data_IF_623773549306
#
_entry.id   IF_623773549306
#
_cell.length_a   1.000
_cell.length_b   1.000
_cell.length_c   1.000
_cell.angle_alpha   90.00
_cell.angle_beta   90.00
_cell.angle_gamma   90.00
#
_symmetry.space_group_name_H-M   'P 1'
#
loop_
_entity.id
_entity.type
_entity.pdbx_description
1 polymer ?
#
# COMPACT_ATOMS: atom_id res chain seq x y z
N UNK A 1 -14.92 81.82 23.66
CA UNK A 1 -15.11 81.08 22.85
C UNK A 1 -14.52 79.70 22.19
N UNK A 2 -14.14 78.69 22.73
CA UNK A 2 -14.60 78.02 23.96
C UNK A 2 -13.72 76.88 23.93
N UNK A 3 -12.72 76.86 25.68
CA UNK A 3 -11.79 75.77 25.58
C UNK A 3 -12.73 74.63 25.94
N UNK A 4 -12.21 73.39 25.36
CA UNK A 4 -12.77 71.94 25.31
C UNK A 4 -12.24 70.87 26.20
N UNK A 5 -11.83 71.19 27.33
CA UNK A 5 -11.48 70.36 28.66
C UNK A 5 -12.49 69.01 28.83
N UNK A 6 -12.42 68.14 27.38
CA UNK A 6 -13.21 66.83 27.93
C UNK A 6 -12.49 65.64 28.69
N UNK A 7 -12.95 65.33 29.95
CA UNK A 7 -11.97 63.94 30.50
C UNK A 7 -13.31 63.28 31.01
N UNK A 8 -12.85 62.03 29.60
CA UNK A 8 -13.63 61.02 30.29
C UNK A 8 -13.48 60.20 31.24
N UNK A 9 -14.03 60.00 32.50
CA UNK A 9 -13.75 59.36 33.60
C UNK A 9 -13.46 57.76 32.75
N UNK A 10 -12.20 57.36 32.50
CA UNK A 10 -11.96 55.74 32.70
C UNK A 10 -12.12 54.95 34.27
N UNK A 11 -13.30 54.25 34.20
CA UNK A 11 -13.83 53.56 35.29
C UNK A 11 -13.03 52.31 35.10
N UNK A 12 -11.50 52.29 35.87
CA UNK A 12 -10.87 51.17 36.67
C UNK A 12 -11.76 50.09 37.41
N UNK A 13 -12.32 49.15 36.74
CA UNK A 13 -12.84 48.17 37.40
C UNK A 13 -11.91 47.51 38.30
N UNK A 14 -12.57 47.34 39.97
CA UNK A 14 -11.84 47.12 40.71
C UNK A 14 -10.62 45.77 40.80
N UNK A 15 -9.56 45.46 41.42
CA UNK A 15 -8.94 44.20 41.00
C UNK A 15 -9.74 42.85 41.74
N UNK A 16 -10.93 42.84 42.44
CA UNK A 16 -11.53 41.97 42.50
C UNK A 16 -12.89 41.96 41.60
N UNK A 17 -13.05 42.62 41.01
CA UNK A 17 -14.25 42.31 39.78
C UNK A 17 -13.17 41.80 38.49
N UNK A 18 -11.60 41.85 38.23
CA UNK A 18 -10.93 41.40 37.05
C UNK A 18 -10.95 40.08 37.71
N UNK A 19 -10.40 39.68 38.84
CA UNK A 19 -10.16 38.48 39.46
C UNK A 19 -11.59 37.56 39.22
N UNK A 20 -12.32 38.16 39.73
CA UNK A 20 -14.02 37.21 40.08
C UNK A 20 -13.95 36.55 38.24
N UNK A 21 -13.76 37.93 37.17
CA UNK A 21 -14.17 37.69 36.16
C UNK A 21 -13.03 36.24 35.38
N UNK A 22 -11.94 36.34 36.01
CA UNK A 22 -10.46 35.53 35.54
C UNK A 22 -10.60 33.75 36.03
N UNK A 23 -11.51 34.20 37.15
CA UNK A 23 -11.62 32.78 37.90
C UNK A 23 -13.00 32.09 36.96
N UNK A 24 -14.04 33.01 37.25
CA UNK A 24 -15.59 32.31 35.98
C UNK A 24 -14.44 32.18 34.97
N UNK A 25 -13.54 32.48 34.17
CA UNK A 25 -13.12 32.27 32.69
C UNK A 25 -12.15 30.87 33.00
N UNK A 26 -11.61 30.84 34.02
CA UNK A 26 -10.27 28.87 34.29
C UNK A 26 -11.40 28.25 34.38
N UNK A 27 -12.43 28.48 35.91
CA UNK A 27 -14.19 27.24 35.39
C UNK A 27 -14.52 26.91 34.09
N UNK A 28 -14.35 28.14 33.28
CA UNK A 28 -15.48 27.31 32.32
C UNK A 28 -14.27 26.64 31.30
N UNK A 29 -12.97 27.17 31.41
CA UNK A 29 -11.84 26.47 30.26
C UNK A 29 -12.02 25.11 31.11
N UNK A 30 -11.81 24.28 32.50
CA UNK A 30 -11.77 23.56 33.27
C UNK A 30 -12.85 22.04 32.66
N UNK A 31 -13.98 23.23 33.02
CA UNK A 31 -15.57 22.46 32.33
C UNK A 31 -15.24 21.84 31.27
N UNK A 32 -14.74 22.78 30.19
CA UNK A 32 -14.73 22.46 28.67
C UNK A 32 -13.77 21.70 28.46
N UNK A 33 -12.61 21.62 28.94
CA UNK A 33 -11.53 20.07 28.88
C UNK A 33 -12.19 19.16 29.54
N UNK A 34 -12.83 19.23 30.83
CA UNK A 34 -13.30 17.86 31.06
C UNK A 34 -14.03 17.24 30.22
N UNK A 35 -15.08 18.18 29.51
CA UNK A 35 -16.08 17.83 28.17
C UNK A 35 -15.37 16.85 27.11
N UNK A 36 -14.71 17.50 27.22
CA UNK A 36 -13.20 17.44 26.17
C UNK A 36 -12.48 15.68 26.03
N UNK A 37 -12.19 15.28 27.29
CA UNK A 37 -11.53 14.75 27.95
C UNK A 37 -12.43 13.80 28.18
N UNK A 38 -13.45 13.59 28.47
CA UNK A 38 -14.76 12.53 28.63
C UNK A 38 -15.38 12.03 27.43
N UNK A 39 -15.62 12.90 26.25
CA UNK A 39 -15.38 12.49 25.36
C UNK A 39 -14.86 11.97 24.42
N UNK A 40 -13.39 12.51 24.12
CA UNK A 40 -12.27 11.27 24.62
C UNK A 40 -12.40 10.16 24.58
N UNK A 41 -12.26 9.79 25.44
CA UNK A 41 -12.81 8.36 26.41
C UNK A 41 -13.55 7.52 26.04
N UNK A 42 -15.16 7.96 25.61
CA UNK A 42 -16.09 7.68 24.80
C UNK A 42 -15.89 7.14 23.91
N UNK A 43 -15.30 8.07 23.05
CA UNK A 43 -14.89 7.70 21.71
C UNK A 43 -13.67 6.62 21.53
N UNK A 44 -12.98 6.59 22.62
CA UNK A 44 -11.90 5.60 22.67
C UNK A 44 -12.37 4.23 23.15
N UNK A 45 -13.48 4.09 23.70
CA UNK A 45 -14.17 3.24 24.55
C UNK A 45 -14.96 2.15 23.21
N UNK A 46 -15.75 3.30 22.41
CA UNK A 46 -16.57 2.90 21.21
C UNK A 46 -15.72 2.17 20.24
N UNK A 47 -14.50 2.68 20.14
CA UNK A 47 -13.37 2.12 18.91
C UNK A 47 -12.82 0.96 19.54
N UNK A 48 -12.20 0.23 20.77
CA UNK A 48 -11.91 -0.54 21.04
C UNK A 48 -13.39 -1.91 20.97
N UNK A 49 -14.05 -1.17 21.41
CA UNK A 49 -15.44 -1.99 21.48
C UNK A 49 -15.52 -2.71 19.52
N UNK A 50 -15.68 -1.99 18.46
CA UNK A 50 -15.59 -2.16 17.25
C UNK A 50 -14.47 -2.85 17.13
N UNK A 51 -13.72 -3.17 17.44
CA UNK A 51 -12.18 -3.60 16.99
C UNK A 51 -12.37 -5.49 17.20
N UNK A 52 -12.98 -5.74 18.94
CA UNK A 52 -13.30 -6.77 19.32
C UNK A 52 -14.35 -7.56 18.24
N UNK A 53 -15.12 -6.78 17.89
CA UNK A 53 -16.62 -7.46 16.91
C UNK A 53 -15.64 -7.73 15.89
N UNK A 54 -15.07 -7.13 15.57
CA UNK A 54 -14.37 -7.06 13.76
C UNK A 54 -13.35 -8.50 13.88
N UNK A 55 -12.77 -8.63 15.14
CA UNK A 55 -12.24 -9.65 15.52
C UNK A 55 -12.95 -11.25 15.71
N UNK A 56 -13.52 -10.63 16.27
CA UNK A 56 -14.93 -11.88 16.56
C UNK A 56 -15.19 -12.78 15.11
N UNK A 57 -16.38 -11.47 14.55
CA UNK A 57 -16.51 -12.00 13.27
C UNK A 57 -15.27 -12.36 12.33
N UNK A 58 -14.14 -11.97 12.22
CA UNK A 58 -13.27 -12.68 11.37
C UNK A 58 -12.57 -14.22 11.60
N UNK A 59 -12.50 -14.14 13.46
CA UNK A 59 -12.26 -15.81 13.64
C UNK A 59 -13.25 -16.75 13.09
N UNK A 60 -14.59 -15.99 13.39
CA UNK A 60 -15.99 -16.70 12.96
C UNK A 60 -15.66 -17.49 11.53
N UNK A 61 -15.95 -16.69 10.91
CA UNK A 61 -15.67 -16.67 9.49
C UNK A 61 -14.75 -17.38 8.67
N UNK A 62 -13.55 -17.04 9.47
CA UNK A 62 -12.14 -18.18 8.83
C UNK A 62 -12.33 -19.56 9.34
N UNK A 63 -12.90 -19.79 10.63
CA UNK A 63 -13.01 -21.10 11.04
C UNK A 63 -14.15 -21.57 10.43
N UNK A 64 -14.90 -20.91 9.89
CA UNK A 64 -16.28 -21.78 8.99
C UNK A 64 -15.62 -22.23 7.96
N UNK A 65 -15.28 -21.18 6.94
CA UNK A 65 -14.33 -21.31 5.42
C UNK A 65 -13.21 -22.85 5.26
N UNK A 66 -12.61 -22.59 6.74
CA UNK A 66 -11.26 -23.68 7.29
C UNK A 66 -12.13 -24.98 7.31
N UNK A 67 -13.22 -25.01 8.16
CA UNK A 67 -14.05 -26.19 8.13
C UNK A 67 -14.66 -27.09 6.98
N UNK A 68 -15.11 -26.27 5.94
CA UNK A 68 -15.32 -26.65 4.76
C UNK A 68 -14.50 -26.88 3.81
N UNK A 69 -13.09 -26.43 4.12
CA UNK A 69 -12.18 -26.72 2.89
C UNK A 69 -11.58 -27.81 3.48
N UNK A 70 -11.68 -28.34 4.46
CA UNK A 70 -11.09 -29.61 5.33
C UNK A 70 -11.79 -30.79 4.91
N UNK A 71 -13.05 -30.69 4.98
CA UNK A 71 -14.28 -31.55 4.74
C UNK A 71 -14.10 -31.44 2.88
N UNK A 72 -14.32 -30.90 2.10
CA UNK A 72 -13.76 -30.62 0.48
C UNK A 72 -12.57 -31.72 0.30
N UNK A 73 -11.69 -31.10 1.06
CA UNK A 73 -10.12 -31.85 1.23
C UNK A 73 -10.47 -33.30 1.22
N UNK A 74 -10.67 -33.83 2.77
CA UNK A 74 -11.70 -35.11 3.09
C UNK A 74 -12.32 -36.17 1.36
N UNK A 75 -13.31 -35.32 1.29
CA UNK A 75 -14.19 -35.72 0.16
C UNK A 75 -13.40 -35.86 -1.02
N UNK A 76 -11.91 -35.48 -1.38
CA UNK A 76 -11.16 -35.28 -2.52
C UNK A 76 -11.18 -37.02 -3.01
N UNK A 77 -10.99 -38.27 -1.64
CA UNK A 77 -10.70 -39.46 -2.21
C UNK A 77 -11.97 -39.86 -3.04
N UNK A 78 -13.40 -39.26 -2.81
CA UNK A 78 -14.69 -39.84 -3.88
C UNK A 78 -15.12 -38.91 -5.02
N UNK A 79 -14.28 -37.85 -5.54
CA UNK A 79 -14.09 -37.39 -6.70
C UNK A 79 -14.19 -37.87 -7.79
N UNK A 80 -14.54 -37.55 -8.96
CA UNK A 80 -14.11 -38.50 -10.21
C UNK A 80 -13.32 -38.19 -10.88
N UNK A 81 -12.30 -39.15 -11.63
CA UNK A 81 -10.78 -38.68 -12.04
C UNK A 81 -10.64 -37.84 -13.08
N UNK A 82 -11.91 -37.20 -13.84
CA UNK A 82 -12.43 -36.37 -14.64
C UNK A 82 -11.99 -34.93 -13.93
N UNK A 83 -12.72 -35.00 -12.61
CA UNK A 83 -13.03 -33.96 -12.27
C UNK A 83 -12.06 -33.58 -11.01
N UNK A 84 -10.98 -34.49 -10.60
CA UNK A 84 -10.11 -34.57 -9.90
C UNK A 84 -8.95 -33.22 -9.99
N UNK A 85 -8.76 -32.37 -11.51
CA UNK A 85 -7.87 -31.33 -11.44
C UNK A 85 -8.43 -29.89 -11.02
N UNK A 86 -9.78 -29.96 -11.76
CA UNK A 86 -10.57 -28.68 -11.20
C UNK A 86 -11.23 -28.65 -9.66
N UNK A 87 -11.08 -29.87 -9.29
CA UNK A 87 -11.35 -29.84 -7.12
C UNK A 87 -9.94 -29.33 -7.14
N UNK A 88 -8.73 -29.89 -7.10
CA UNK A 88 -7.63 -29.24 -7.11
C UNK A 88 -7.51 -28.47 -7.16
N UNK A 89 -7.94 -27.60 -8.14
CA UNK A 89 -7.39 -26.11 -8.58
C UNK A 89 -8.69 -24.96 -8.15
N UNK A 90 -9.61 -25.31 -7.76
CA UNK A 90 -10.86 -24.81 -6.78
C UNK A 90 -10.30 -24.37 -5.54
N UNK A 91 -10.08 -26.15 -4.81
CA UNK A 91 -9.58 -25.72 -3.47
C UNK A 91 -8.16 -24.75 -3.05
N UNK A 92 -7.51 -24.58 -4.22
CA UNK A 92 -5.92 -24.13 -4.20
C UNK A 92 -6.81 -22.59 -4.25
N UNK A 93 -7.22 -22.31 -5.07
CA UNK A 93 -8.27 -20.79 -5.42
C UNK A 93 -8.78 -20.72 -4.07
N UNK A 94 -9.13 -21.15 -3.28
CA UNK A 94 -10.56 -20.69 -2.03
C UNK A 94 -9.36 -20.61 -0.99
N UNK A 95 -8.13 -21.59 -1.37
CA UNK A 95 -7.28 -21.23 0.26
C UNK A 95 -6.70 -19.94 -0.30
N UNK A 96 -5.94 -19.28 -1.68
CA UNK A 96 -5.50 -18.39 -2.27
C UNK A 96 -6.53 -16.74 -1.56
N UNK A 97 -8.08 -17.12 -1.59
CA UNK A 97 -8.95 -16.12 -1.16
C UNK A 97 -8.71 -16.27 0.03
N UNK A 98 -8.91 -17.54 0.92
CA UNK A 98 -8.34 -16.83 2.42
C UNK A 98 -7.33 -16.60 3.06
N UNK A 99 -6.15 -16.83 2.13
CA UNK A 99 -4.93 -16.13 2.19
C UNK A 99 -4.74 -14.56 2.11
N UNK A 100 -5.93 -13.99 1.17
CA UNK A 100 -5.98 -12.83 1.28
C UNK A 100 -6.70 -12.30 2.41
N UNK A 101 -8.00 -12.65 2.22
CA UNK A 101 -8.33 -12.37 3.76
C UNK A 101 -7.92 -12.34 5.03
N UNK A 102 -7.06 -13.18 5.60
CA UNK A 102 -6.40 -12.99 6.69
C UNK A 102 -5.61 -11.83 6.43
N UNK A 103 -4.65 -11.49 5.20
CA UNK A 103 -3.88 -9.98 4.77
C UNK A 103 -4.66 -8.88 4.97
N UNK A 104 -6.19 -8.89 4.47
CA UNK A 104 -6.69 -7.88 4.66
C UNK A 104 -7.36 -7.41 6.34
N UNK A 105 -7.31 -8.70 6.62
CA UNK A 105 -7.44 -8.20 7.86
C UNK A 105 -6.57 -8.37 9.10
N UNK A 106 -5.24 -8.46 8.57
CA UNK A 106 -4.22 -8.01 9.49
C UNK A 106 -3.58 -6.44 10.47
N UNK A 107 -4.69 -5.95 10.03
CA UNK A 107 -4.29 -4.38 10.64
C UNK A 107 -5.42 -4.33 11.81
N UNK A 108 -6.26 -5.34 12.30
CA UNK A 108 -6.99 -5.25 13.31
C UNK A 108 -7.22 -6.88 14.15
N UNK A 109 -6.16 -7.73 13.55
CA UNK A 109 -5.89 -8.97 14.59
C UNK A 109 -4.96 -8.89 14.96
N UNK A 110 -5.05 -9.58 16.38
CA UNK A 110 -3.82 -9.71 17.24
C UNK A 110 -2.82 -10.72 16.78
N UNK A 111 -1.03 -10.11 16.65
CA UNK A 111 -0.60 -11.24 15.59
C UNK A 111 -0.39 -12.24 16.29
N UNK A 112 -0.36 -12.98 17.36
CA UNK A 112 -0.93 -14.30 17.79
C UNK A 112 -1.85 -14.98 17.09
N UNK A 113 -2.98 -14.25 16.26
CA UNK A 113 -4.33 -14.91 15.74
C UNK A 113 -4.11 -14.87 14.32
N UNK A 114 -2.95 -13.45 13.75
CA UNK A 114 -2.78 -13.74 12.57
C UNK A 114 -1.29 -14.97 12.23
N UNK A 115 -0.10 -15.02 13.25
CA UNK A 115 0.53 -15.72 13.06
C UNK A 115 -0.14 -17.11 12.91
N UNK A 116 -1.15 -17.97 13.78
CA UNK A 116 -1.62 -18.85 13.55
C UNK A 116 -2.88 -18.80 12.29
N UNK A 117 -3.26 -18.31 11.75
CA UNK A 117 -3.98 -18.65 10.82
C UNK A 117 -3.04 -18.52 9.28
N UNK A 118 -2.17 -17.81 9.33
CA UNK A 118 -0.63 -18.07 8.29
C UNK A 118 -0.29 -19.95 8.31
N UNK A 119 0.20 -20.03 9.55
CA UNK A 119 0.17 -21.70 9.85
C UNK A 119 -0.55 -22.36 9.17
N UNK A 120 -1.36 -22.33 9.71
CA UNK A 120 -3.23 -23.07 9.27
C UNK A 120 -3.13 -23.11 7.59
N UNK A 121 -3.17 -22.07 6.87
CA UNK A 121 -3.23 -21.77 5.87
C UNK A 121 -1.73 -22.48 4.72
N UNK A 122 -0.53 -22.38 5.27
CA UNK A 122 0.51 -23.09 4.91
C UNK A 122 0.45 -25.00 5.28
N UNK A 123 -0.54 -25.37 6.27
CA UNK A 123 -0.06 -26.32 6.25
C UNK A 123 -1.23 -27.44 5.39
N UNK A 124 -2.86 -26.45 5.15
CA UNK A 124 -3.40 -26.54 4.33
C UNK A 124 -3.16 -27.00 2.89
N UNK A 125 -2.28 -25.88 2.38
CA UNK A 125 -1.86 -25.85 0.95
C UNK A 125 -0.77 -27.25 0.94
N UNK A 126 -0.11 -27.28 2.15
CA UNK A 126 0.61 -28.59 2.41
C UNK A 126 -0.05 -30.09 1.65
N UNK A 127 -0.97 -30.09 3.05
CA UNK A 127 -2.07 -31.31 3.02
C UNK A 127 -2.70 -31.48 1.08
N UNK A 128 -3.49 -29.58 0.56
CA UNK A 128 -3.59 -30.33 -0.97
C UNK A 128 -2.76 -30.83 -1.61
N UNK A 129 -1.89 -30.18 -1.67
CA UNK A 129 -0.73 -30.88 -3.13
C UNK A 129 0.10 -32.21 -2.81
N UNK A 130 -0.05 -32.77 -1.44
CA UNK A 130 0.30 -33.93 -1.03
C UNK A 130 -0.89 -34.72 -1.86
N UNK A 131 -2.02 -34.89 -1.39
CA UNK A 131 -3.46 -35.22 -1.47
C UNK A 131 -2.85 -35.06 -3.63
N UNK A 132 -2.84 -33.93 -4.05
CA UNK A 132 -3.16 -33.77 -5.85
C UNK A 132 -2.13 -34.66 -6.27
N UNK A 133 -1.11 -34.83 -5.35
CA UNK A 133 0.35 -35.58 -6.24
C UNK A 133 0.07 -37.39 -5.55
N UNK A 134 -0.98 -37.66 -4.78
CA UNK A 134 -1.65 -39.17 -4.26
C UNK A 134 -2.57 -39.36 -5.26
N UNK A 135 -3.12 -38.49 -5.65
CA UNK A 135 -4.92 -38.95 -6.44
C UNK A 135 -4.17 -38.61 -8.14
N UNK A 136 -3.49 -37.85 -8.57
CA UNK A 136 -3.12 -37.74 -9.68
C UNK A 136 -1.66 -37.44 -9.97
N UNK A 137 -0.49 -38.92 -10.05
CA UNK A 137 0.40 -39.56 -10.03
C UNK A 137 0.84 -39.44 -11.72
N UNK A 138 2.19 -38.07 -11.66
CA UNK A 138 2.83 -37.62 -13.02
C UNK A 138 3.12 -38.82 -13.44
N UNK A 139 2.97 -39.32 -14.62
CA UNK A 139 3.13 -40.55 -15.89
C UNK A 139 4.76 -40.24 -15.71
N UNK A 140 5.88 -40.46 -14.83
CA UNK A 140 7.43 -40.32 -14.99
C UNK A 140 7.83 -40.33 -16.81
N UNK A 141 8.03 -39.87 -17.64
CA UNK A 141 9.12 -40.42 -18.74
C UNK A 141 10.05 -41.00 -18.54
N UNK A 142 9.47 -42.54 -18.80
CA UNK A 142 10.98 -43.44 -18.80
C UNK A 142 11.54 -43.56 -20.52
N UNK A 143 12.27 -42.53 -20.46
CA UNK A 143 13.53 -43.05 -21.54
C UNK A 143 14.04 -44.39 -21.19
N UNK A 144 14.00 -45.42 -22.50
CA UNK A 144 14.05 -46.46 -22.41
C UNK A 144 15.50 -46.63 -23.18
N UNK A 145 16.57 -46.64 -22.43
CA UNK A 145 17.92 -46.88 -23.26
C UNK A 145 17.83 -47.93 -24.11
N UNK A 146 18.17 -48.11 -25.36
CA UNK A 146 18.05 -49.74 -26.34
C UNK A 146 19.95 -49.57 -26.28
N UNK A 147 20.22 -50.91 -26.10
CA UNK A 147 21.64 -51.32 -26.05
C UNK A 147 22.09 -51.11 -27.50
N UNK A 148 23.39 -50.73 -27.67
CA UNK A 148 24.48 -51.30 -28.77
C UNK A 148 25.95 -50.85 -27.81
N UNK A 149 26.66 -51.92 -28.26
CA UNK A 149 27.82 -52.44 -27.39
C UNK A 149 29.02 -51.63 -28.16
N UNK A 150 30.01 -51.84 -27.49
CA UNK A 150 31.32 -51.28 -27.87
C UNK A 150 32.15 -50.01 -28.20
N UNK A 151 33.49 -49.41 -27.70
CA UNK A 151 34.32 -50.41 -26.67
C UNK A 151 34.77 -49.51 -25.24
N UNK A 152 35.64 -50.41 -24.41
CA UNK A 152 36.61 -50.27 -23.18
C UNK A 152 37.33 -48.67 -23.20
N UNK A 153 37.60 -48.33 -22.32
CA UNK A 153 38.15 -47.86 -20.75
C UNK A 153 38.99 -47.16 -20.70
N UNK A 154 39.20 -46.42 -19.05
CA UNK A 154 39.04 -45.95 -18.12
C UNK A 154 38.73 -44.59 -17.54
N UNK A 155 38.11 -43.96 -16.69
CA UNK A 155 38.52 -42.74 -16.04
C UNK A 155 39.71 -42.71 -14.96
N UNK A 156 39.70 -41.33 -14.13
CA UNK A 156 38.80 -41.36 -13.22
C UNK A 156 38.54 -39.82 -12.71
N UNK A 157 37.35 -39.97 -12.16
CA UNK A 157 36.87 -38.90 -10.95
C UNK A 157 36.21 -37.40 -11.78
N UNK A 158 34.96 -37.27 -11.30
CA UNK A 158 34.25 -36.09 -10.55
C UNK A 158 34.06 -34.92 -11.69
N UNK A 159 31.97 -35.30 -11.63
CA UNK A 159 31.59 -34.12 -11.81
C UNK A 159 31.41 -32.85 -10.75
N UNK A 160 31.31 -31.56 -11.16
CA UNK A 160 29.67 -30.88 -11.00
C UNK A 160 29.72 -30.03 -11.46
N UNK A 161 28.42 -29.74 -11.81
CA UNK A 161 28.20 -27.85 -12.26
C UNK A 161 28.07 -27.54 -10.67
N UNK A 162 28.71 -26.46 -10.31
CA UNK A 162 27.64 -25.28 -9.53
C UNK A 162 27.00 -24.18 -9.62
N UNK A 163 25.87 -24.39 -10.02
CA UNK A 163 24.92 -23.29 -9.62
C UNK A 163 25.20 -22.29 -9.01
N UNK A 164 25.43 -21.13 -9.33
CA UNK A 164 25.83 -20.07 -8.16
C UNK A 164 24.23 -19.45 -8.14
N UNK A 165 23.67 -19.71 -7.05
CA UNK A 165 22.23 -19.73 -6.80
C UNK A 165 22.54 -17.89 -5.93
N UNK A 166 22.30 -16.78 -6.71
CA UNK A 166 22.20 -15.40 -5.85
C UNK A 166 20.46 -15.96 -5.61
N UNK A 167 20.49 -15.33 -4.14
CA UNK A 167 19.96 -15.27 -3.42
C UNK A 167 18.55 -14.85 -3.98
N UNK A 168 17.14 -15.72 -4.20
CA UNK A 168 15.71 -14.73 -4.19
C UNK A 168 15.81 -14.61 -2.54
N UNK A 169 15.89 -13.24 -2.20
CA UNK A 169 15.55 -12.39 -0.86
C UNK A 169 13.82 -12.78 -1.42
N UNK A 170 12.96 -12.83 0.07
CA UNK A 170 11.76 -13.54 0.08
C UNK A 170 11.16 -12.11 0.08
N UNK A 171 9.98 -11.31 -1.09
CA UNK A 171 9.28 -10.60 -1.08
C UNK A 171 8.22 -11.02 -2.04
N UNK A 172 7.60 -12.48 -1.63
CA UNK A 172 6.59 -12.57 -2.21
C UNK A 172 5.37 -11.60 -1.95
N UNK A 173 5.22 -10.58 -1.69
CA UNK A 173 4.00 -9.59 -1.94
C UNK A 173 4.38 -8.90 -3.04
N UNK A 174 4.92 -8.59 -3.38
CA UNK A 174 5.51 -7.57 -4.69
C UNK A 174 4.84 -8.52 -6.00
N UNK A 175 5.36 -9.30 -6.01
CA UNK A 175 5.07 -10.62 -6.93
C UNK A 175 3.71 -10.70 -7.99
N UNK A 176 2.69 -10.69 -6.19
CA UNK A 176 0.98 -10.97 -6.21
C UNK A 176 0.24 -9.45 -6.55
N UNK A 177 0.91 -8.46 -5.84
CA UNK A 177 0.28 -7.06 -6.42
C UNK A 177 0.74 -6.84 -7.51
N UNK A 178 1.68 -7.40 -8.71
CA UNK A 178 2.00 -7.00 -10.34
C UNK A 178 1.19 -8.32 -10.90
N UNK A 179 1.51 -9.59 -10.39
CA UNK A 179 -0.33 -10.24 -10.89
C UNK A 179 -1.51 -9.50 -10.99
N UNK A 180 -1.55 -9.01 -9.90
CA UNK A 180 -3.51 -9.29 -9.81
C UNK A 180 -3.83 -7.55 -10.59
N UNK A 181 -2.43 -6.51 -10.54
CA UNK A 181 -3.19 -5.55 -11.22
C UNK A 181 -3.67 -6.06 -12.45
N UNK A 182 -4.55 -5.16 -13.14
CA UNK A 182 -5.46 -5.11 -14.23
C UNK A 182 -4.92 -4.59 -15.13
N UNK A 183 -3.87 -3.64 -15.14
CA UNK A 183 -2.98 -2.87 -16.10
C UNK A 183 -1.95 -3.08 -15.49
N UNK A 184 -0.54 -3.34 -16.20
CA UNK A 184 0.99 -3.49 -15.75
C UNK A 184 2.25 -2.75 -16.91
N UNK A 185 3.27 -1.96 -17.06
CA UNK A 185 4.05 -2.35 -17.36
C UNK A 185 5.63 -2.92 -16.45
N UNK A 186 5.86 -3.67 -17.29
CA UNK A 186 6.98 -4.33 -16.47
C UNK A 186 8.27 -4.75 -17.51
N UNK A 187 9.59 -4.31 -16.79
CA UNK A 187 10.78 -4.63 -17.60
C UNK A 187 11.33 -3.93 -18.82
N UNK A 188 10.51 -2.68 -19.01
CA UNK A 188 11.09 -1.49 -19.83
C UNK A 188 11.77 -0.73 -19.63
N UNK A 189 12.42 -0.34 -20.78
CA UNK A 189 13.41 0.89 -20.42
C UNK A 189 13.51 1.36 -21.70
N UNK A 190 13.80 2.73 -21.40
CA UNK A 190 14.06 3.76 -22.74
C UNK A 190 13.04 4.13 -23.54
N UNK A 191 11.73 4.19 -22.90
CA UNK A 191 10.40 4.67 -23.39
C UNK A 191 9.45 5.57 -22.81
N UNK A 192 9.11 6.31 -23.83
CA UNK A 192 7.53 6.88 -23.10
C UNK A 192 6.40 5.89 -23.52
N UNK A 193 5.29 5.32 -22.20
CA UNK A 193 4.00 4.96 -22.25
C UNK A 193 3.19 5.28 -21.40
N UNK A 194 2.08 5.21 -22.26
CA UNK A 194 0.89 6.18 -22.13
C UNK A 194 -0.32 4.95 -21.74
N UNK A 195 -1.29 5.60 -21.02
CA UNK A 195 -2.84 4.48 -20.92
C UNK A 195 -3.69 5.75 -21.36
N UNK A 196 -5.00 5.48 -21.92
CA UNK A 196 -5.85 6.10 -21.90
C UNK A 196 -6.99 5.61 -20.39
N UNK A 197 -8.29 6.96 -20.60
CA UNK A 197 -9.16 6.40 -19.77
C UNK A 197 -10.07 5.19 -19.63
N UNK A 198 -10.32 4.39 -20.25
CA UNK A 198 -10.89 3.36 -21.08
C UNK A 198 -10.21 2.30 -20.58
N UNK A 199 -8.81 2.22 -20.49
CA UNK A 199 -7.81 0.80 -20.03
C UNK A 199 -8.02 1.38 -18.80
N UNK A 200 -7.64 2.12 -17.94
CA UNK A 200 -7.41 2.72 -16.61
C UNK A 200 -8.57 2.27 -15.06
N UNK A 201 -9.20 3.80 -15.92
CA UNK A 201 -10.43 3.76 -14.89
C UNK A 201 -11.06 2.93 -13.92
N UNK A 202 -11.00 3.32 -12.80
CA UNK A 202 -11.51 1.56 -11.67
C UNK A 202 -10.92 0.59 -11.72
N UNK A 203 -9.37 0.83 -12.23
CA UNK A 203 -8.55 -0.72 -12.12
C UNK A 203 -7.23 -0.25 -11.40
N UNK A 204 -6.48 -1.36 -10.83
CA UNK A 204 -5.44 -1.36 -10.48
C UNK A 204 -4.19 -1.32 -11.05
N UNK A 205 -3.46 -0.49 -11.28
CA UNK A 205 -2.15 -0.36 -11.85
C UNK A 205 -0.62 -0.68 -11.04
N UNK A 206 0.13 -1.61 -11.73
CA UNK A 206 1.01 -1.85 -11.45
C UNK A 206 2.35 -1.43 -12.32
N UNK A 207 2.94 -0.94 -12.19
CA UNK A 207 4.40 -0.38 -12.67
C UNK A 207 6.13 -1.26 -12.25
N UNK A 208 6.38 -1.60 -12.59
CA UNK A 208 7.60 -2.50 -12.29
C UNK A 208 8.27 -2.67 -12.91
N UNK A 209 9.88 -2.51 -12.29
CA UNK A 209 11.33 -2.81 -13.00
C UNK A 209 10.84 -2.09 -14.12
N UNK A 210 11.14 -0.48 -14.53
CA UNK A 210 11.36 0.68 -15.64
C UNK A 210 12.70 1.57 -15.33
N UNK A 211 13.73 1.36 -15.91
CA UNK A 211 14.76 1.82 -16.61
C UNK A 211 14.44 3.31 -17.89
N UNK A 212 14.90 4.46 -17.20
CA UNK A 212 14.87 5.77 -18.74
C UNK A 212 12.94 5.87 -19.01
N UNK A 213 12.37 5.76 -18.42
CA UNK A 213 11.15 5.81 -19.01
C UNK A 213 10.45 6.98 -18.57
N UNK A 214 9.45 7.42 -19.51
CA UNK A 214 8.46 8.06 -18.90
C UNK A 214 6.92 7.60 -19.22
N UNK A 215 6.11 7.37 -18.22
CA UNK A 215 4.67 7.25 -17.98
C UNK A 215 3.56 7.72 -17.93
N UNK A 216 2.61 8.06 -19.03
CA UNK A 216 1.52 9.21 -18.61
C UNK A 216 0.33 8.56 -18.62
N UNK A 217 -0.58 8.48 -17.44
CA UNK A 217 -1.90 7.32 -17.45
C UNK A 217 -3.08 8.66 -17.11
N UNK A 218 -3.89 8.55 -18.28
CA UNK A 218 -4.42 9.81 -18.43
C UNK A 218 -5.59 8.88 -17.69
N UNK A 219 -6.72 9.43 -16.70
CA UNK A 219 -8.12 8.58 -16.06
C UNK A 219 -7.92 8.37 -14.92
N UNK A 220 -8.81 8.35 -14.10
CA UNK A 220 -9.00 7.95 -12.31
C UNK A 220 -8.85 6.18 -12.30
N UNK A 221 -7.29 5.82 -12.28
CA UNK A 221 -7.44 4.10 -11.93
C UNK A 221 -7.59 4.34 -9.92
N UNK A 222 -8.08 3.30 -9.79
CA UNK A 222 -8.41 2.89 -8.32
C UNK A 222 -7.19 3.25 -7.26
N UNK A 223 -6.13 2.43 -7.81
CA UNK A 223 -5.02 2.35 -6.66
C UNK A 223 -3.27 2.02 -7.44
N UNK A 224 -2.10 2.48 -7.43
CA UNK A 224 -1.16 2.14 -8.25
C UNK A 224 -0.35 1.75 -7.44
N UNK A 225 0.80 0.90 -7.76
CA UNK A 225 1.53 0.65 -7.45
C UNK A 225 2.95 0.43 -8.22
N UNK A 226 4.08 1.55 -7.86
CA UNK A 226 5.13 1.43 -8.07
C UNK A 226 6.32 1.02 -7.54
N UNK A 227 6.91 0.37 -8.32
CA UNK A 227 8.47 -0.71 -8.17
C UNK A 227 9.23 -0.55 -8.66
N UNK A 228 10.64 -0.66 -8.25
CA UNK A 228 11.88 -0.88 -8.83
C UNK A 228 12.32 0.44 -10.22
N UNK A 229 11.58 1.30 -10.03
CA UNK A 229 11.62 2.32 -10.97
C UNK A 229 12.85 3.29 -10.93
N UNK A 230 13.59 3.55 -11.87
CA UNK A 230 15.07 4.17 -11.87
C UNK A 230 14.96 4.89 -13.11
N UNK A 231 15.46 6.53 -12.38
CA UNK A 231 15.51 7.62 -13.92
C UNK A 231 13.86 7.83 -14.65
N UNK A 232 13.17 7.35 -14.28
CA UNK A 232 11.73 7.64 -14.86
C UNK A 232 11.14 8.73 -14.19
N UNK A 233 10.13 9.37 -15.45
CA UNK A 233 8.85 10.25 -15.27
C UNK A 233 7.76 9.40 -15.04
N UNK A 234 6.84 10.14 -13.78
CA UNK A 234 5.48 9.25 -14.32
C UNK A 234 4.39 10.13 -13.83
N UNK A 235 3.31 10.41 -14.57
CA UNK A 235 2.19 11.29 -14.80
C UNK A 235 1.04 10.54 -14.28
N UNK A 236 0.35 11.04 -13.73
CA UNK A 236 -1.06 9.98 -13.17
C UNK A 236 -1.99 10.79 -13.00
N UNK A 237 -3.03 10.48 -13.73
CA UNK A 237 -4.80 11.33 -13.35
C UNK A 237 -4.99 11.09 -11.52
N UNK A 238 -6.03 11.84 -11.31
CA UNK A 238 -6.60 11.60 -9.89
C UNK A 238 -6.74 10.23 -9.00
N UNK A 239 -6.27 9.71 -8.41
CA UNK A 239 -6.21 8.67 -7.65
C UNK A 239 -7.30 8.54 -6.70
N UNK A 240 -8.57 8.11 -6.28
CA UNK A 240 -9.38 7.86 -5.30
C UNK A 240 -8.84 6.98 -4.12
N UNK A 241 -7.99 6.05 -4.54
CA UNK A 241 -7.57 5.56 -3.36
C UNK A 241 -5.70 5.94 -2.68
N UNK A 242 -4.96 4.69 -3.12
CA UNK A 242 -3.69 5.08 -2.47
C UNK A 242 -2.92 4.87 -3.63
N UNK A 243 -1.60 5.47 -3.76
CA UNK A 243 -0.50 4.97 -4.29
C UNK A 243 0.39 4.54 -3.44
N UNK A 244 1.63 3.65 -3.95
CA UNK A 244 2.26 2.71 -3.25
C UNK A 244 3.42 2.77 -4.26
N UNK A 245 4.70 3.16 -3.74
CA UNK A 245 5.80 3.81 -4.36
C UNK A 245 7.47 3.14 -3.58
N UNK A 246 7.98 2.37 -4.18
CA UNK A 246 8.82 1.03 -3.37
C UNK A 246 10.58 0.98 -4.47
N UNK A 247 11.19 1.20 -3.65
CA UNK A 247 12.46 0.70 -4.21
C UNK A 247 13.10 1.74 -5.30
N UNK A 248 12.64 2.75 -5.59
CA UNK A 248 12.64 3.97 -6.37
C UNK A 248 14.22 5.06 -6.30
N UNK A 249 14.82 5.32 -7.91
CA UNK A 249 15.30 5.92 -7.39
C UNK A 249 15.81 7.12 -8.50
N UNK A 250 16.51 8.19 -8.60
CA UNK A 250 16.38 9.52 -9.46
C UNK A 250 15.26 9.58 -10.43
N UNK A 251 13.92 9.62 -9.83
CA UNK A 251 12.86 9.21 -10.00
C UNK A 251 11.94 10.74 -10.15
N UNK A 252 10.95 11.02 -10.71
CA UNK A 252 10.31 12.40 -11.01
C UNK A 252 8.63 12.12 -11.02
N UNK A 253 8.03 12.08 -10.07
CA UNK A 253 6.40 11.48 -9.96
C UNK A 253 5.79 12.93 -9.75
N UNK A 254 4.69 12.89 -10.53
CA UNK A 254 3.11 13.98 -10.73
C UNK A 254 1.59 13.38 -11.14
N UNK A 255 1.46 13.12 -9.22
CA UNK A 255 0.82 12.53 -9.15
C UNK A 255 -0.59 13.05 -8.00
N UNK A 256 -1.66 12.69 -8.07
CA UNK A 256 -2.77 13.44 -7.68
C UNK A 256 -3.67 12.58 -6.76
N UNK A 257 -3.51 11.81 -5.72
CA UNK A 257 -4.02 11.06 -4.99
C UNK A 257 -4.56 10.98 -3.40
N UNK A 258 -5.60 10.06 -2.60
CA UNK A 258 -6.48 10.06 -1.64
C UNK A 258 -5.15 10.10 -0.16
N UNK A 259 -4.18 9.13 -0.73
CA UNK A 259 -3.04 8.69 0.08
C UNK A 259 -1.87 8.33 -0.68
N UNK A 260 -0.79 8.81 -0.18
CA UNK A 260 0.56 8.32 -0.88
C UNK A 260 1.62 7.75 0.74
N UNK A 261 2.48 7.14 0.09
CA UNK A 261 3.25 5.94 0.72
C UNK A 261 4.25 5.66 -0.17
N UNK A 262 5.74 6.10 0.25
CA UNK A 262 6.96 5.82 -0.46
C UNK A 262 7.54 5.39 0.61
N UNK A 263 8.46 4.31 -0.32
CA UNK A 263 9.45 3.34 0.25
C UNK A 263 10.62 2.98 0.13
N UNK A 264 11.64 2.91 0.73
CA UNK A 264 13.17 3.01 0.06
C UNK A 264 12.91 3.47 -1.32
N UNK A 265 13.21 4.72 -1.16
CA UNK A 265 13.11 5.90 -2.70
C UNK A 265 14.15 6.44 -2.20
N UNK A 266 14.71 7.14 -3.20
CA UNK A 266 16.17 8.03 -3.03
C UNK A 266 15.98 9.15 -4.21
N UNK A 267 16.71 10.06 -3.88
CA UNK A 267 16.97 10.84 -4.93
C UNK A 267 15.93 11.23 -5.88
N UNK A 268 14.81 11.61 -5.23
CA UNK A 268 13.64 11.78 -6.01
C UNK A 268 12.74 12.89 -5.64
N UNK A 269 11.80 13.44 -6.68
CA UNK A 269 11.08 14.54 -6.92
C UNK A 269 9.65 14.37 -6.99
N UNK A 270 9.07 14.77 -5.94
CA UNK A 270 7.49 14.23 -5.79
C UNK A 270 6.39 15.85 -5.86
N UNK A 271 5.89 15.60 -7.12
CA UNK A 271 5.17 16.70 -7.43
C UNK A 271 3.65 16.41 -7.11
N UNK A 272 2.89 16.66 -5.77
CA UNK A 272 1.66 15.67 -5.10
C UNK A 272 0.52 16.82 -5.19
N UNK A 273 -0.10 16.21 -5.01
CA UNK A 273 -1.35 16.39 -4.77
C UNK A 273 -2.49 15.44 -3.82
N UNK A 274 -2.17 15.19 -2.13
CA UNK A 274 -2.69 14.40 -1.23
C UNK A 274 -3.55 14.94 -0.17
N UNK A 275 -5.39 14.28 -0.48
CA UNK A 275 -6.46 14.93 0.28
C UNK A 275 -5.96 14.36 1.62
N UNK A 276 -5.51 13.06 1.72
CA UNK A 276 -5.56 12.38 3.01
C UNK A 276 -3.62 12.62 3.94
N UNK A 277 -3.14 11.91 3.83
CA UNK A 277 -1.48 11.80 4.18
C UNK A 277 -0.67 11.23 3.21
N UNK A 278 0.40 11.56 3.47
CA UNK A 278 1.81 11.56 2.64
C UNK A 278 2.53 10.67 3.76
N UNK A 279 2.68 9.79 3.57
CA UNK A 279 4.16 8.72 4.43
C UNK A 279 5.50 8.52 3.71
N UNK A 280 6.72 8.72 4.27
CA UNK A 280 8.01 8.52 3.86
C UNK A 280 8.51 7.41 4.58
N UNK A 281 9.00 6.22 4.09
CA UNK A 281 9.49 5.07 5.04
C UNK A 281 11.07 4.40 4.59
N UNK A 282 12.03 4.64 4.55
CA UNK A 282 13.14 4.17 4.08
C UNK A 282 13.78 4.99 3.28
N UNK A 283 13.34 6.04 3.00
CA UNK A 283 13.83 7.34 1.80
C UNK A 283 15.10 8.28 2.10
N UNK A 284 15.99 8.87 1.29
CA UNK A 284 16.61 10.13 1.59
C UNK A 284 16.75 10.36 0.71
N UNK A 285 16.75 12.28 0.75
CA UNK A 285 16.66 13.12 -0.66
C UNK A 285 15.93 13.25 -1.26
N UNK A 286 14.49 12.74 -0.76
CA UNK A 286 13.02 13.10 -1.14
C UNK A 286 12.31 14.23 -1.09
N UNK A 287 11.98 15.02 -2.42
CA UNK A 287 11.84 16.35 -2.34
C UNK A 287 10.12 17.02 -2.63
N UNK A 288 9.28 17.61 -2.51
CA UNK A 288 7.67 17.69 -2.11
C UNK A 288 7.69 18.84 -3.04
N UNK A 289 7.03 19.11 -3.98
CA UNK A 289 6.22 20.48 -4.55
C UNK A 289 4.76 19.96 -4.88
N UNK A 290 3.92 21.14 -4.90
CA UNK A 290 2.67 20.90 -5.75
C UNK A 290 2.40 20.25 -6.69
N UNK A 291 1.51 19.15 -7.04
CA UNK A 291 0.86 18.83 -8.29
C UNK A 291 0.76 19.93 -9.26
N UNK A 292 1.69 20.47 -10.57
CA UNK A 292 1.75 21.02 -11.23
C UNK A 292 0.95 20.93 -12.81
N UNK A 293 0.88 19.50 -13.36
CA UNK A 293 0.21 18.55 -14.35
C UNK A 293 -1.20 18.51 -14.60
N UNK A 294 -1.42 19.05 -15.77
CA UNK A 294 -2.95 19.16 -16.18
C UNK A 294 -2.99 18.46 -17.67
N UNK A 295 -3.89 18.08 -18.12
CA UNK A 295 -4.46 17.53 -19.33
C UNK A 295 -5.67 17.60 -19.74
N UNK A 296 -5.87 17.11 -21.03
CA UNK A 296 -7.72 17.47 -21.71
C UNK A 296 -8.10 16.29 -20.90
N UNK A 297 -9.43 16.44 -20.12
CA UNK A 297 -10.42 16.06 -19.66
C UNK A 297 -10.07 15.87 -18.20
N UNK A 298 -8.94 16.20 -17.56
CA UNK A 298 -8.67 15.83 -15.86
C UNK A 298 -9.58 16.42 -15.32
N UNK A 299 -10.71 17.44 -15.15
CA UNK A 299 -11.82 17.66 -14.37
C UNK A 299 -12.56 16.51 -14.31
N UNK A 300 -12.89 16.13 -15.54
CA UNK A 300 -14.21 14.60 -15.40
C UNK A 300 -13.42 13.43 -14.68
N UNK A 301 -11.98 13.40 -14.85
CA UNK A 301 -11.63 12.29 -13.80
C UNK A 301 -11.64 12.76 -12.54
N UNK A 302 -11.20 13.99 -12.02
CA UNK A 302 -11.67 14.49 -10.93
C UNK A 302 -12.68 14.26 -10.27
N UNK A 303 -14.05 14.63 -11.02
CA UNK A 303 -15.66 14.64 -11.03
C UNK A 303 -15.73 12.57 -10.62
N UNK A 304 -15.01 11.89 -11.26
CA UNK A 304 -15.46 10.68 -11.34
C UNK A 304 -14.76 10.22 -10.21
N UNK A 305 -13.56 10.67 -9.63
CA UNK A 305 -12.75 9.84 -8.91
C UNK A 305 -13.30 10.18 -7.29
N UNK A 306 -14.00 11.31 -7.03
CA UNK A 306 -14.27 11.96 -5.81
C UNK A 306 -13.15 12.40 -5.04
N UNK A 307 -12.18 12.73 -5.89
CA UNK A 307 -10.76 13.11 -5.13
C UNK A 307 -11.10 14.61 -4.99
N UNK A 308 -11.32 15.50 -3.72
CA UNK A 308 -11.41 16.83 -3.69
C UNK A 308 -10.23 17.58 -3.94
N UNK A 309 -10.12 18.92 -4.77
CA UNK A 309 -9.85 19.27 -5.21
C UNK A 309 -8.82 20.52 -4.04
N UNK A 310 -9.66 20.38 -3.75
CA UNK A 310 -9.77 21.96 -2.15
C UNK A 310 -9.10 21.10 -0.90
N UNK A 311 -8.61 20.00 -0.85
CA UNK A 311 -7.70 19.39 0.18
C UNK A 311 -6.38 19.01 -0.21
N UNK A 312 -5.86 19.64 0.36
CA UNK A 312 -3.69 19.02 -0.28
C UNK A 312 -3.04 19.61 0.40
N UNK A 313 -2.79 18.21 0.95
CA UNK A 313 -1.59 18.07 2.18
C UNK A 313 -0.27 18.11 2.16
N UNK A 314 -0.16 18.50 0.85
CA UNK A 314 1.54 18.44 0.03
C UNK A 314 2.64 18.43 0.83
N UNK A 315 2.59 19.44 1.49
CA UNK A 315 3.98 20.15 1.96
C UNK A 315 3.35 19.06 3.84
N UNK A 316 2.94 18.32 4.15
CA UNK A 316 2.77 17.60 5.38
C UNK A 316 3.15 16.47 4.87
N UNK A 317 4.43 15.97 5.24
CA UNK A 317 4.69 14.62 4.75
C UNK A 317 4.95 13.84 6.13
N UNK A 318 4.66 12.33 6.88
CA UNK A 318 5.01 11.88 7.74
C UNK A 318 6.75 11.30 7.37
N UNK A 319 7.51 11.12 8.43
CA UNK A 319 8.23 10.21 8.39
C UNK A 319 8.26 9.30 9.34
N UNK A 320 8.20 8.10 8.94
CA UNK A 320 7.47 6.87 9.52
C UNK A 320 8.70 6.65 10.44
N UNK A 321 9.95 6.28 10.19
CA UNK A 321 11.07 6.14 11.21
C UNK A 321 11.83 7.08 11.73
N UNK A 322 11.35 8.20 11.63
CA UNK A 322 11.91 9.86 12.48
C UNK A 322 10.73 10.23 13.06
N UNK A 323 11.27 9.85 14.32
CA UNK A 323 10.40 9.58 15.99
C UNK A 323 10.95 11.19 16.68
N UNK A 324 11.90 11.90 16.37
CA UNK A 324 11.93 12.98 16.51
C UNK A 324 11.64 14.30 16.41
N UNK A 325 9.82 14.44 17.40
CA UNK A 325 9.01 15.35 17.27
C UNK A 325 9.77 16.89 17.48
N UNK A 326 10.74 17.28 17.51
CA UNK A 326 11.07 18.69 17.17
C UNK A 326 11.83 19.36 16.54
N UNK A 327 12.12 18.25 15.98
CA UNK A 327 13.15 18.22 14.56
C UNK A 327 12.60 17.92 13.12
N UNK A 328 12.88 18.84 11.99
CA UNK A 328 12.53 17.89 10.53
C UNK A 328 13.15 16.63 10.17
N UNK A 329 12.86 16.13 9.84
CA UNK A 329 13.60 14.90 8.91
C UNK A 329 14.27 15.06 8.05
N UNK A 330 16.00 14.46 8.06
CA UNK A 330 16.83 14.89 7.24
C UNK A 330 16.52 14.28 5.97
N UNK A 331 15.27 12.99 5.95
CA UNK A 331 15.15 12.14 4.04
C UNK A 331 14.26 12.94 3.44
N UNK A 332 13.66 13.57 3.71
CA UNK A 332 12.63 14.58 2.71
C UNK A 332 13.01 16.57 2.79
N UNK A 333 12.51 17.02 2.15
CA UNK A 333 12.47 18.26 2.45
C UNK A 333 11.56 18.74 1.24
N UNK A 334 11.18 20.34 1.56
CA UNK A 334 10.15 20.85 0.30
C UNK A 334 11.24 21.14 -0.76
N UNK A 335 10.85 21.19 -2.52
CA UNK A 335 11.52 21.40 -3.40
C UNK A 335 11.27 23.10 -3.40
N UNK A 336 12.26 23.65 -3.51
CA UNK A 336 12.48 25.34 -3.98
C UNK A 336 12.02 25.86 -4.67
N UNK A 337 11.35 27.08 -5.36
CA UNK A 337 10.61 27.60 -6.04
C UNK A 337 11.10 27.58 -7.13
N UNK A 338 12.49 27.94 -7.58
CA UNK A 338 13.62 28.51 -8.28
C UNK A 338 13.64 26.68 -8.82
N UNK A 339 13.56 25.74 -8.36
CA UNK A 339 13.92 24.76 -8.85
C UNK A 339 12.59 23.34 -9.42
N UNK A 340 11.14 24.18 -9.09
CA UNK A 340 10.30 23.64 -9.36
C UNK A 340 9.86 23.17 -11.05
N UNK A 341 9.53 22.09 -11.67
CA UNK A 341 9.31 22.51 -12.71
C UNK A 341 7.71 22.88 -13.06
N UNK A 342 7.26 24.09 -13.96
CA UNK A 342 6.29 24.96 -14.43
C UNK A 342 5.16 24.23 -15.39
N UNK A 343 6.44 23.59 -16.00
CA UNK A 343 6.21 23.13 -17.18
C UNK A 343 6.62 21.49 -17.89
N UNK A 344 5.74 20.95 -18.38
CA UNK A 344 6.56 19.41 -18.72
C UNK A 344 6.22 19.57 -19.88
N UNK A 345 7.04 18.79 -20.20
CA UNK A 345 7.52 18.51 -22.17
C UNK A 345 7.56 16.77 -21.72
N UNK A 346 6.46 16.20 -22.35
CA UNK A 346 6.08 14.80 -22.34
C UNK A 346 6.35 13.88 -23.73
#
# INVERSE_FOLDING_TARGET
MADWQGTYPVTVGTEEQMSAVTERLSKREEERQAQIQKRRQEESEQQTFKVQESVKFFLDAFKAERLDLEEQLAKSKSVETSNLITHFDNLSLRVSKLQRYVSESAMFLPPYDLKTAQNFLTSLQTKIHEKREELIPKKKFSFKPSNRKTDKRPLPVSCSLKSEETAKDSNSGDDIVLELAACKFVDISNRTLQKNRNEINKKDIALANLTDCTVVLYGAPSAIHMNKLKNCKVFCGPVPGSIFIRECTNCTFNLSCQQLRIHSTTNSHFYIHVTSKAIVEDCSDVKFAPCTWTYEGQDEDYASSGLSRERNNWDSVDDFNWLAADVHSPNWSILEESERIHSWNI
#
